data_IF_114243881702
#
_entry.id   IF_114243881702
#
_cell.length_a   1.000
_cell.length_b   1.000
_cell.length_c   1.000
_cell.angle_alpha   90.00
_cell.angle_beta   90.00
_cell.angle_gamma   90.00
#
_symmetry.space_group_name_H-M   'P 1'
#
loop_
_entity.id
_entity.type
_entity.pdbx_description
1 polymer ?
#
# COMPACT_ATOMS: atom_id res chain seq x y z
N UNK A 1 33.72 -72.55 -24.35
CA UNK A 1 32.89 -71.40 -24.29
C UNK A 1 32.58 -70.69 -22.81
N UNK A 2 32.39 -69.56 -23.16
CA UNK A 2 32.73 -68.20 -21.99
C UNK A 2 31.38 -67.17 -22.89
N UNK A 3 29.96 -67.33 -22.59
CA UNK A 3 28.74 -66.22 -22.91
C UNK A 3 29.35 -64.75 -22.50
N UNK A 4 29.60 -63.59 -22.90
CA UNK A 4 29.60 -62.67 -22.38
C UNK A 4 28.05 -62.10 -22.32
N UNK A 5 28.10 -61.47 -21.15
CA UNK A 5 26.92 -60.35 -20.89
C UNK A 5 27.19 -59.17 -21.09
N UNK A 6 26.77 -58.41 -21.94
CA UNK A 6 27.32 -57.22 -22.33
C UNK A 6 25.61 -56.08 -21.15
N UNK A 7 26.09 -55.56 -20.68
CA UNK A 7 25.56 -54.31 -20.05
C UNK A 7 25.35 -53.37 -20.95
N UNK A 8 24.05 -53.00 -21.16
CA UNK A 8 23.52 -51.84 -21.70
C UNK A 8 23.18 -51.16 -20.31
N UNK A 9 24.16 -49.94 -20.49
CA UNK A 9 23.92 -48.56 -19.14
C UNK A 9 23.39 -47.64 -20.26
N UNK A 10 21.60 -47.60 -20.28
CA UNK A 10 20.91 -46.46 -20.89
C UNK A 10 20.85 -45.21 -19.91
N UNK A 11 21.53 -44.37 -20.54
CA UNK A 11 22.20 -42.90 -20.07
C UNK A 11 20.52 -42.43 -19.60
N UNK A 12 20.00 -42.50 -18.55
CA UNK A 12 18.72 -41.82 -17.79
C UNK A 12 19.24 -40.12 -17.40
N UNK A 13 20.37 -39.71 -17.77
CA UNK A 13 20.90 -38.38 -17.69
C UNK A 13 20.42 -37.69 -18.23
N UNK A 14 20.07 -37.46 -19.54
CA UNK A 14 19.48 -36.00 -20.63
C UNK A 14 17.68 -36.17 -20.35
N UNK A 15 17.35 -36.94 -19.95
CA UNK A 15 15.61 -36.29 -19.33
C UNK A 15 15.26 -35.59 -18.49
N UNK A 16 15.77 -35.73 -17.52
CA UNK A 16 15.79 -34.91 -16.13
C UNK A 16 16.30 -33.37 -16.51
N UNK A 17 17.51 -33.22 -17.17
CA UNK A 17 17.80 -31.90 -17.17
C UNK A 17 16.27 -31.26 -18.58
N UNK A 18 15.68 -31.74 -19.48
CA UNK A 18 14.79 -31.11 -20.23
C UNK A 18 13.75 -30.65 -19.57
N UNK A 19 13.23 -32.30 -18.69
CA UNK A 19 12.00 -31.67 -17.91
C UNK A 19 12.30 -30.24 -16.60
N UNK A 20 13.19 -30.21 -16.31
CA UNK A 20 13.59 -28.81 -15.22
C UNK A 20 13.73 -27.58 -16.00
N UNK A 21 14.32 -27.40 -17.30
CA UNK A 21 14.68 -26.73 -18.48
C UNK A 21 13.00 -25.81 -19.19
N UNK A 22 11.76 -26.88 -19.20
CA UNK A 22 10.88 -26.91 -19.40
C UNK A 22 9.38 -26.73 -18.35
N UNK A 23 9.67 -26.31 -17.25
CA UNK A 23 9.31 -26.01 -15.99
C UNK A 23 9.38 -24.85 -15.54
N UNK A 24 10.60 -24.41 -15.54
CA UNK A 24 11.41 -23.33 -15.25
C UNK A 24 10.95 -22.15 -16.41
N UNK A 25 10.96 -22.62 -17.27
CA UNK A 25 10.06 -21.78 -18.89
C UNK A 25 8.91 -21.38 -18.43
N UNK A 26 7.92 -22.50 -18.07
CA UNK A 26 6.51 -22.48 -17.94
C UNK A 26 6.35 -21.86 -16.98
N UNK A 27 7.20 -21.53 -15.61
CA UNK A 27 6.87 -21.19 -14.70
C UNK A 27 6.94 -19.20 -15.33
N UNK A 28 8.09 -19.17 -15.69
CA UNK A 28 8.99 -17.53 -16.08
C UNK A 28 7.16 -17.25 -17.17
N UNK A 29 6.47 -18.00 -18.10
CA UNK A 29 5.89 -17.54 -18.92
C UNK A 29 4.33 -16.98 -17.79
N UNK A 30 3.87 -18.08 -17.09
CA UNK A 30 2.79 -18.06 -16.81
C UNK A 30 2.85 -16.38 -15.61
N UNK A 31 4.37 -16.02 -15.06
CA UNK A 31 4.84 -15.11 -14.18
C UNK A 31 4.39 -13.38 -15.21
N UNK A 32 5.09 -13.82 -16.66
CA UNK A 32 5.03 -13.39 -17.35
C UNK A 32 3.20 -11.86 -17.72
N UNK A 33 2.83 -13.10 -17.74
CA UNK A 33 1.08 -12.88 -17.57
C UNK A 33 0.21 -11.80 -16.38
N UNK A 34 0.85 -11.88 -15.43
CA UNK A 34 0.40 -11.31 -14.16
C UNK A 34 0.80 -10.04 -14.14
N UNK A 35 1.31 -9.19 -14.89
CA UNK A 35 1.73 -7.59 -15.34
C UNK A 35 -0.05 -6.77 -15.38
N UNK A 36 -0.45 -6.25 -14.51
CA UNK A 36 -1.55 -5.10 -14.58
C UNK A 36 -1.07 -3.70 -15.15
N UNK A 37 -1.49 -2.81 -15.90
CA UNK A 37 -1.24 -1.43 -16.26
C UNK A 37 -2.00 -0.71 -14.65
N UNK A 38 -1.07 -0.32 -14.09
CA UNK A 38 -1.58 0.67 -13.12
C UNK A 38 -1.83 2.17 -13.69
N UNK A 39 -3.22 2.84 -13.60
CA UNK A 39 -3.87 3.63 -14.19
C UNK A 39 -3.15 5.45 -13.57
N UNK A 40 -2.53 4.67 -12.04
CA UNK A 40 -1.68 6.14 -11.26
C UNK A 40 -0.37 6.65 -11.44
N UNK A 41 0.34 5.19 -12.04
CA UNK A 41 1.58 5.23 -12.33
C UNK A 41 1.77 5.13 -13.54
N UNK A 42 1.18 4.84 -14.31
CA UNK A 42 1.24 4.63 -16.01
C UNK A 42 2.38 3.45 -16.42
N UNK A 43 2.93 2.60 -15.30
CA UNK A 43 3.60 1.65 -15.42
C UNK A 43 2.61 0.69 -15.54
N UNK A 44 3.28 -0.97 -15.96
CA UNK A 44 3.03 -2.37 -16.00
C UNK A 44 3.57 -2.96 -14.79
N UNK A 45 3.19 -3.18 -13.60
CA UNK A 45 3.27 -3.63 -12.37
C UNK A 45 2.97 -5.27 -12.25
N UNK A 46 3.49 -5.86 -11.55
CA UNK A 46 3.45 -6.77 -11.10
C UNK A 46 2.51 -7.11 -9.90
N UNK A 47 0.87 -7.11 -9.54
CA UNK A 47 0.29 -6.80 -8.81
C UNK A 47 -0.97 -8.66 -9.16
N UNK A 48 -0.67 -9.57 -8.20
CA UNK A 48 -1.43 -10.89 -8.62
C UNK A 48 -3.01 -10.72 -8.04
N UNK A 49 -3.41 -9.61 -6.80
CA UNK A 49 -4.65 -9.61 -6.99
C UNK A 49 -5.89 -8.26 -7.66
N UNK A 50 -6.07 -9.16 -8.05
CA UNK A 50 -7.65 -8.34 -9.09
C UNK A 50 -8.65 -7.32 -7.78
N UNK A 51 -8.74 -6.17 -8.49
CA UNK A 51 -9.41 -5.15 -8.09
C UNK A 51 -10.81 -5.80 -6.95
N UNK A 52 -11.64 -6.74 -7.05
CA UNK A 52 -12.43 -7.00 -6.31
C UNK A 52 -11.43 -8.41 -5.22
N UNK A 53 -10.44 -8.58 -5.70
CA UNK A 53 -9.78 -9.19 -4.19
C UNK A 53 -9.02 -8.61 -3.43
N UNK A 54 -8.76 -7.12 -3.67
CA UNK A 54 -8.38 -6.05 -2.82
C UNK A 54 -9.19 -5.65 -2.07
N UNK A 55 -10.57 -5.69 -2.40
CA UNK A 55 -11.87 -4.74 -1.91
C UNK A 55 -12.20 -6.01 -0.71
N UNK A 56 -12.49 -7.35 -1.30
CA UNK A 56 -12.85 -8.21 0.04
C UNK A 56 -11.54 -8.04 1.01
N UNK A 57 -10.45 -8.54 0.69
CA UNK A 57 -9.06 -8.06 1.58
C UNK A 57 -9.77 -6.66 2.67
N UNK A 58 -10.12 -5.67 1.90
CA UNK A 58 -10.28 -4.38 2.91
C UNK A 58 -11.40 -4.43 3.75
N UNK A 59 -12.21 -5.16 3.27
CA UNK A 59 -13.70 -5.31 4.08
C UNK A 59 -13.30 -6.53 5.50
N UNK A 60 -12.37 -7.36 5.15
CA UNK A 60 -11.80 -8.25 6.36
C UNK A 60 -11.44 -7.39 7.04
N UNK A 61 -10.46 -6.76 6.49
CA UNK A 61 -9.40 -5.53 7.83
C UNK A 61 -10.09 -5.09 8.04
N UNK A 62 -11.10 -4.39 7.91
CA UNK A 62 -11.78 -2.98 8.12
C UNK A 62 -12.92 -3.48 9.42
N UNK A 63 -13.34 -4.81 9.10
CA UNK A 63 -14.09 -5.79 10.39
C UNK A 63 -13.10 -6.21 11.28
N UNK A 64 -11.72 -6.24 11.21
CA UNK A 64 -11.00 -6.53 12.20
C UNK A 64 -10.69 -5.23 12.93
N UNK A 65 -10.51 -4.00 12.34
CA UNK A 65 -10.33 -2.59 12.58
C UNK A 65 -11.57 -2.43 13.51
N UNK A 66 -12.40 -2.19 12.99
CA UNK A 66 -13.97 -1.86 13.71
C UNK A 66 -13.89 -3.18 14.78
N UNK A 67 -13.44 -4.10 15.11
CA UNK A 67 -13.51 -4.66 16.28
C UNK A 67 -12.18 -4.02 17.21
N UNK A 68 -11.46 -3.85 17.33
CA UNK A 68 -10.16 -3.09 17.44
C UNK A 68 -10.02 -1.17 18.15
N UNK A 69 -10.52 -0.93 17.05
CA UNK A 69 -10.53 0.54 17.15
C UNK A 69 -11.41 1.32 17.51
N UNK A 70 -11.33 2.07 18.42
CA UNK A 70 -12.89 2.89 18.69
C UNK A 70 -12.75 4.03 17.58
N UNK A 71 -14.00 4.38 17.22
CA UNK A 71 -14.33 5.42 16.03
C UNK A 71 -15.00 6.44 16.57
N UNK A 72 -14.32 7.94 16.62
CA UNK A 72 -14.81 9.15 17.09
C UNK A 72 -16.78 9.14 16.73
N UNK A 73 -17.39 9.56 17.43
CA UNK A 73 -18.69 9.98 17.50
C UNK A 73 -18.73 11.56 17.16
N UNK A 74 -17.72 12.46 16.99
CA UNK A 74 -18.27 14.25 16.65
C UNK A 74 -18.42 13.87 14.98
N UNK A 75 -19.27 13.70 15.06
CA UNK A 75 -20.32 14.07 13.98
C UNK A 75 -19.44 14.98 13.41
N UNK A 76 -19.65 16.38 13.64
CA UNK A 76 -19.20 17.06 12.14
C UNK A 76 -17.63 17.15 12.35
N UNK A 77 -16.72 16.39 13.10
CA UNK A 77 -15.46 16.32 12.75
C UNK A 77 -15.54 15.26 11.40
N UNK A 78 -16.38 13.90 11.83
CA UNK A 78 -16.71 12.86 10.50
C UNK A 78 -17.30 13.54 9.60
N UNK A 79 -17.79 14.50 9.61
CA UNK A 79 -18.83 14.83 8.16
C UNK A 79 -17.23 15.66 7.47
N UNK A 80 -16.55 16.34 8.21
CA UNK A 80 -15.54 17.01 7.59
C UNK A 80 -14.61 16.32 7.07
N UNK A 81 -14.15 15.17 7.87
CA UNK A 81 -13.03 14.41 6.89
C UNK A 81 -14.05 13.56 5.84
N UNK A 82 -15.19 12.88 6.01
CA UNK A 82 -15.69 12.51 5.13
C UNK A 82 -16.13 13.37 3.29
N UNK A 83 -16.24 14.78 3.57
CA UNK A 83 -16.76 15.50 2.41
C UNK A 83 -14.99 15.85 2.00
N UNK A 84 -13.73 16.26 2.56
CA UNK A 84 -12.46 16.33 2.16
C UNK A 84 -12.62 15.06 1.58
N UNK A 85 -12.30 14.33 2.14
CA UNK A 85 -11.96 12.72 1.22
C UNK A 85 -12.99 11.94 0.07
N UNK A 86 -13.63 12.32 -0.16
CA UNK A 86 -14.70 12.32 -1.02
C UNK A 86 -14.09 12.90 -2.09
N UNK A 87 -14.00 14.36 -2.02
CA UNK A 87 -13.96 15.10 -2.85
C UNK A 87 -12.56 15.10 -3.37
N UNK A 88 -11.52 14.57 -2.99
CA UNK A 88 -10.19 14.19 -3.31
C UNK A 88 -10.23 12.82 -4.13
N UNK A 89 -10.81 11.98 -3.70
CA UNK A 89 -11.11 10.55 -4.30
C UNK A 89 -11.70 10.47 -5.59
N UNK A 90 -13.08 11.26 -5.99
CA UNK A 90 -13.83 11.94 -7.21
C UNK A 90 -12.24 12.38 -7.92
N UNK A 91 -11.49 12.71 -7.68
CA UNK A 91 -10.02 13.07 -9.16
C UNK A 91 -9.09 12.35 -8.88
N UNK A 92 -9.46 11.01 -8.12
CA UNK A 92 -8.30 10.08 -7.91
C UNK A 92 -8.20 9.20 -9.39
N UNK A 93 -6.80 8.64 -9.55
CA UNK A 93 -6.98 7.79 -10.68
C UNK A 93 -7.43 6.35 -10.55
N UNK A 94 -8.26 6.31 -9.22
CA UNK A 94 -8.67 4.47 -8.67
C UNK A 94 -10.27 4.71 -8.92
N UNK A 95 -10.93 5.15 -9.92
CA UNK A 95 -12.35 5.38 -9.63
C UNK A 95 -12.85 3.99 -9.29
N UNK A 96 -12.28 2.51 -9.15
CA UNK A 96 -12.67 1.02 -9.23
C UNK A 96 -12.77 0.88 -7.76
N UNK A 97 -12.51 1.74 -6.42
CA UNK A 97 -12.33 1.67 -5.28
C UNK A 97 -14.21 2.41 -4.86
N UNK A 98 -14.36 1.73 -3.64
CA UNK A 98 -15.72 2.87 -3.25
C UNK A 98 -14.47 3.08 -1.93
N UNK A 99 -14.13 4.36 -2.09
CA UNK A 99 -13.40 5.02 -0.51
C UNK A 99 -14.46 5.00 0.66
N UNK A 100 -13.36 4.66 1.79
CA UNK A 100 -14.42 4.90 3.21
C UNK A 100 -13.03 5.98 4.16
N UNK A 101 -13.65 6.59 4.70
CA UNK A 101 -12.88 7.38 5.62
C UNK A 101 -13.47 7.29 7.02
N UNK A 102 -12.99 6.82 8.03
CA UNK A 102 -12.94 6.87 9.18
C UNK A 102 -11.80 7.10 10.30
N UNK A 103 -12.42 8.31 11.19
CA UNK A 103 -12.16 9.42 12.64
C UNK A 103 -11.94 8.10 13.68
N UNK A 104 -10.15 7.51 13.85
CA UNK A 104 -10.36 7.36 14.96
C UNK A 104 -9.84 7.55 15.82
N UNK A 105 -10.69 7.62 17.57
CA UNK A 105 -10.14 8.06 18.70
C UNK A 105 -8.43 7.67 19.36
N UNK A 106 -7.67 8.00 18.72
CA UNK A 106 -6.13 8.35 19.64
C UNK A 106 -5.78 10.04 19.14
N UNK A 107 -5.11 10.27 20.21
CA UNK A 107 -4.28 11.71 19.82
C UNK A 107 -2.70 11.78 19.51
N UNK A 108 -2.37 10.20 18.91
CA UNK A 108 -1.22 10.04 18.48
C UNK A 108 -1.22 10.77 16.53
N UNK A 109 -0.31 11.65 16.44
CA UNK A 109 -0.59 12.06 14.84
C UNK A 109 -0.14 10.86 14.33
N UNK A 110 -1.29 10.16 13.29
CA UNK A 110 -1.29 9.23 12.46
C UNK A 110 -2.82 9.35 11.16
N UNK A 111 -2.53 8.78 10.47
CA UNK A 111 -3.13 8.33 9.19
C UNK A 111 -2.74 7.30 8.27
N UNK A 112 -3.21 6.30 8.19
CA UNK A 112 -3.02 4.88 7.08
C UNK A 112 -4.32 4.90 6.14
N UNK A 113 -3.50 3.88 5.51
CA UNK A 113 -4.89 3.04 4.45
C UNK A 113 -4.12 1.88 4.82
N UNK A 114 -5.31 0.99 4.33
CA UNK A 114 -5.80 -0.01 4.01
C UNK A 114 -5.91 -0.67 2.60
N UNK A 115 -6.01 -1.87 2.49
CA UNK A 115 -6.67 -2.37 1.16
C UNK A 115 -8.26 -1.75 0.75
N UNK A 116 -8.26 -2.06 -0.95
CA UNK A 116 -9.68 -1.89 -1.39
C UNK A 116 -10.59 -0.13 -0.62
N UNK A 117 -9.41 1.04 0.18
CA UNK A 117 -9.92 2.04 -0.31
C UNK A 117 -10.37 2.81 1.15
N UNK A 118 -9.61 2.02 2.40
CA UNK A 118 -10.49 2.07 3.63
C UNK A 118 -8.70 3.33 4.36
N UNK A 119 -9.78 4.03 4.91
CA UNK A 119 -8.66 5.59 5.02
C UNK A 119 -8.31 5.58 6.53
N UNK A 120 -7.86 5.36 7.72
CA UNK A 120 -7.74 5.86 8.81
C UNK A 120 -7.08 7.39 9.14
N UNK A 121 -7.66 8.15 9.50
CA UNK A 121 -7.49 8.99 10.27
C UNK A 121 -7.75 9.36 11.91
N UNK A 122 -6.46 9.90 12.68
CA UNK A 122 -6.65 9.72 14.17
C UNK A 122 -7.13 10.72 14.50
N UNK A 123 -7.77 11.78 15.96
CA UNK A 123 -8.61 12.77 15.88
C UNK A 123 -7.18 13.46 16.44
N UNK A 124 -6.33 13.32 16.99
CA UNK A 124 -5.12 13.71 17.08
C UNK A 124 -4.06 14.59 16.17
N UNK A 125 -3.96 14.24 14.79
CA UNK A 125 -3.74 14.43 13.89
C UNK A 125 -4.86 15.63 13.50
N UNK A 126 -6.25 15.44 12.92
CA UNK A 126 -7.24 16.12 12.89
C UNK A 126 -7.35 17.41 13.54
N UNK A 127 -7.06 17.66 14.57
CA UNK A 127 -6.60 18.59 15.46
C UNK A 127 -5.70 19.79 15.43
N UNK A 128 -4.01 18.54 15.10
CA UNK A 128 -3.36 19.35 14.51
C UNK A 128 -3.05 20.32 13.20
N UNK A 129 -3.85 19.62 12.59
CA UNK A 129 -3.80 20.35 11.16
C UNK A 129 -4.88 21.72 11.04
N UNK A 130 -4.86 22.86 10.51
CA UNK A 130 -5.41 24.25 10.86
C UNK A 130 -6.16 24.49 10.29
N UNK A 131 -6.34 23.96 9.03
CA UNK A 131 -7.21 23.69 7.76
C UNK A 131 -7.40 22.78 6.62
N UNK A 132 -9.05 22.75 5.99
CA UNK A 132 -9.54 22.19 4.98
C UNK A 132 -8.24 21.38 3.91
N UNK A 133 -7.25 22.25 3.87
CA UNK A 133 -6.33 22.35 2.61
C UNK A 133 -5.09 21.54 2.98
N UNK A 134 -4.60 21.36 4.65
CA UNK A 134 -3.81 20.79 5.28
C UNK A 134 -4.30 19.00 5.72
N UNK A 135 -5.81 18.91 5.81
CA UNK A 135 -6.65 17.60 5.96
C UNK A 135 -6.69 17.13 4.54
N UNK A 136 -6.34 17.57 3.60
CA UNK A 136 -6.56 17.34 2.35
C UNK A 136 -5.54 17.01 1.73
N UNK A 137 -4.18 17.04 2.54
CA UNK A 137 -3.16 17.02 1.82
C UNK A 137 -2.69 15.47 2.39
N UNK A 138 -2.70 15.35 3.85
CA UNK A 138 -2.59 13.84 4.26
C UNK A 138 -3.70 13.33 3.39
N UNK A 139 -5.20 13.44 3.27
CA UNK A 139 -5.87 12.28 2.89
C UNK A 139 -5.30 11.84 1.12
N UNK A 140 -5.52 13.12 0.49
CA UNK A 140 -4.54 13.29 -0.95
C UNK A 140 -3.42 12.26 -0.73
N UNK A 141 -2.30 11.90 -0.08
CA UNK A 141 -0.82 11.07 0.27
C UNK A 141 -1.49 9.81 0.52
N UNK A 142 -2.80 9.59 1.81
CA UNK A 142 -3.57 8.23 1.54
C UNK A 142 -4.00 7.62 0.43
N UNK A 143 -4.65 8.46 -0.11
CA UNK A 143 -5.32 8.39 -1.63
C UNK A 143 -4.32 7.64 -2.72
N UNK A 144 -3.03 8.72 -3.20
CA UNK A 144 -1.85 8.12 -3.35
C UNK A 144 -1.32 6.72 -3.28
N UNK A 145 -1.42 6.52 -1.83
CA UNK A 145 -1.24 5.31 -1.47
C UNK A 145 -2.02 4.20 -2.14
N UNK A 146 -3.49 4.51 -1.94
CA UNK A 146 -4.07 3.56 -2.70
C UNK A 146 -4.45 3.41 -3.81
N UNK A 147 -4.29 4.66 -4.75
CA UNK A 147 -4.02 4.35 -6.07
C UNK A 147 -2.89 3.66 -6.86
N UNK A 148 -1.68 3.83 -6.26
CA UNK A 148 -0.74 3.39 -6.44
C UNK A 148 -0.19 2.02 -5.97
N UNK A 149 -1.45 1.29 -5.20
CA UNK A 149 -1.16 -0.14 -4.94
C UNK A 149 -0.19 -0.41 -4.26
N UNK A 150 0.17 0.63 -3.28
CA UNK A 150 1.45 0.41 -2.60
C UNK A 150 1.21 -0.50 -1.24
N UNK A 151 0.19 -0.62 -0.61
CA UNK A 151 -0.15 -1.22 0.46
C UNK A 151 -0.48 -2.60 0.10
N UNK A 152 -1.17 -2.79 -1.46
CA UNK A 152 -1.49 -4.28 -1.87
C UNK A 152 -0.24 -4.82 -2.65
N UNK A 153 0.84 -4.04 -2.24
CA UNK A 153 1.99 -4.69 -3.37
C UNK A 153 3.02 -4.97 -1.77
N UNK A 154 2.88 -4.23 -0.28
CA UNK A 154 3.54 -4.39 0.81
C UNK A 154 3.00 -5.92 0.76
N UNK A 155 1.55 -6.06 1.28
CA UNK A 155 0.78 -7.75 2.20
C UNK A 155 1.15 -8.64 0.46
N UNK A 156 1.37 -8.06 -0.90
CA UNK A 156 1.79 -9.42 -1.55
C UNK A 156 3.17 -9.90 -1.22
N UNK A 157 4.01 -8.78 -0.79
CA UNK A 157 5.31 -9.21 -0.84
C UNK A 157 5.28 -9.88 0.92
N UNK A 158 4.76 -9.49 1.66
CA UNK A 158 4.49 -10.00 3.44
C UNK A 158 4.27 -11.40 2.79
N UNK A 159 3.60 -11.87 1.84
CA UNK A 159 2.36 -12.94 1.51
C UNK A 159 3.98 -14.14 0.78
N UNK A 160 4.42 -13.80 0.07
CA UNK A 160 5.72 -14.32 -0.93
C UNK A 160 6.42 -14.48 -0.08
N UNK A 161 7.45 -13.98 0.91
CA UNK A 161 8.23 -13.93 2.10
C UNK A 161 7.60 -14.87 2.75
N UNK A 162 6.78 -15.22 3.34
CA UNK A 162 6.01 -16.15 3.90
C UNK A 162 6.12 -17.33 3.52
N UNK A 163 5.44 -17.24 2.03
CA UNK A 163 5.61 -18.62 0.86
C UNK A 163 6.70 -19.12 0.93
N UNK A 164 8.16 -17.95 0.65
CA UNK A 164 9.30 -18.92 0.24
C UNK A 164 10.31 -19.23 1.80
N UNK A 165 10.02 -18.79 2.95
CA UNK A 165 10.30 -19.67 4.53
C UNK A 165 9.61 -20.70 4.54
N UNK A 166 8.27 -21.10 4.01
CA UNK A 166 7.47 -22.31 4.18
C UNK A 166 7.67 -23.41 3.29
N UNK A 167 8.36 -22.88 2.36
CA UNK A 167 9.02 -23.98 1.07
C UNK A 167 10.51 -24.56 1.03
N UNK A 168 11.00 -23.53 1.78
CA UNK A 168 12.51 -23.67 2.32
C UNK A 168 12.15 -24.68 3.56
N UNK A 169 11.49 -24.05 4.52
CA UNK A 169 11.75 -24.94 5.85
C UNK A 169 10.73 -25.41 6.27
N UNK A 170 9.78 -25.18 5.84
CA UNK A 170 8.35 -26.42 6.44
C UNK A 170 7.67 -27.17 5.46
N UNK A 171 6.11 -27.74 6.12
CA UNK A 171 5.47 -28.47 4.74
C UNK A 171 4.64 -27.73 4.53
N UNK A 172 4.44 -27.88 3.04
CA UNK A 172 3.95 -27.34 1.92
C UNK A 172 2.57 -27.36 2.03
N UNK A 173 1.69 -28.30 2.68
CA UNK A 173 0.27 -28.42 2.67
C UNK A 173 -0.64 -27.46 2.59
N UNK A 174 -0.44 -26.39 3.04
CA UNK A 174 -1.31 -25.38 3.33
C UNK A 174 -1.64 -24.50 2.00
N UNK A 175 -2.71 -24.44 1.30
CA UNK A 175 -3.03 -23.39 0.45
C UNK A 175 -3.24 -21.91 0.55
N UNK A 176 -2.78 -21.10 -0.05
CA UNK A 176 -3.06 -19.42 0.28
C UNK A 176 -4.19 -19.01 0.77
N UNK A 177 -5.25 -19.44 0.46
CA UNK A 177 -6.85 -19.12 1.27
C UNK A 177 -6.28 -18.90 2.22
N UNK A 178 -5.96 -20.62 3.19
CA UNK A 178 -6.04 -20.77 4.59
C UNK A 178 -4.70 -19.79 5.05
N UNK A 179 -4.31 -19.37 4.31
CA UNK A 179 -2.77 -18.05 4.58
C UNK A 179 -3.12 -17.22 4.39
N UNK A 180 -4.08 -16.22 4.12
CA UNK A 180 -4.67 -15.23 3.84
C UNK A 180 -5.64 -14.63 5.56
N UNK A 181 -6.39 -16.20 5.84
CA UNK A 181 -7.43 -15.93 6.41
C UNK A 181 -6.65 -16.43 7.97
N UNK A 182 -4.96 -16.50 8.01
CA UNK A 182 -4.54 -16.96 9.05
C UNK A 182 -3.82 -15.61 9.57
N UNK A 183 -3.86 -14.82 8.60
CA UNK A 183 -2.74 -12.92 8.89
C UNK A 183 -3.66 -12.60 10.25
N UNK A 184 -3.54 -12.39 11.16
CA UNK A 184 -4.59 -12.02 12.25
C UNK A 184 -4.53 -10.52 11.94
N UNK A 185 -5.41 -10.15 12.88
CA UNK A 185 -5.31 -8.53 12.86
C UNK A 185 -4.23 -7.82 12.63
N UNK A 186 -3.40 -8.17 14.00
CA UNK A 186 -2.22 -7.79 14.76
C UNK A 186 -1.40 -7.29 13.32
N UNK A 187 -0.98 -8.74 12.73
CA UNK A 187 -0.14 -8.57 10.85
C UNK A 187 -0.62 -7.74 10.16
N UNK A 188 -1.65 -7.66 10.52
CA UNK A 188 -2.26 -6.81 9.31
C UNK A 188 -2.05 -5.39 9.14
N UNK A 189 -2.07 -5.08 10.77
CA UNK A 189 -2.16 -3.77 11.49
C UNK A 189 -0.47 -3.22 11.09
N UNK A 190 0.12 -4.09 11.43
CA UNK A 190 1.70 -4.26 11.43
C UNK A 190 2.72 -4.15 9.96
N UNK A 191 1.74 -4.41 9.02
CA UNK A 191 1.92 -4.83 7.47
C UNK A 191 1.87 -2.88 7.09
N UNK A 192 0.51 -2.56 7.28
CA UNK A 192 -0.27 -1.25 6.91
C UNK A 192 0.57 -0.36 7.58
N UNK A 193 0.97 -0.13 8.92
CA UNK A 193 1.90 0.76 9.69
C UNK A 193 3.55 0.25 9.85
N UNK A 194 3.95 -0.33 8.76
CA UNK A 194 5.32 -0.73 8.33
C UNK A 194 5.18 0.22 7.48
N UNK A 195 6.89 0.82 7.38
CA UNK A 195 7.37 2.09 6.21
C UNK A 195 7.67 1.63 5.20
N UNK A 196 7.15 2.47 4.70
CA UNK A 196 7.32 2.65 2.97
C UNK A 196 8.41 2.50 2.83
N UNK A 197 8.73 2.56 1.01
CA UNK A 197 9.62 3.11 0.59
C UNK A 197 9.91 4.21 0.24
N UNK A 198 11.14 5.06 -0.09
CA UNK A 198 11.35 6.12 -0.46
C UNK A 198 10.23 6.40 -2.44
N UNK A 199 10.40 5.38 -2.59
CA UNK A 199 9.68 5.48 -4.25
C UNK A 199 8.51 5.41 -3.90
N UNK A 200 7.80 4.83 -3.38
CA UNK A 200 6.52 5.09 -2.75
C UNK A 200 6.11 6.04 -2.47
N UNK A 201 6.84 6.78 -1.25
CA UNK A 201 6.40 8.30 -0.56
C UNK A 201 6.85 9.44 -1.57
N UNK A 202 7.44 9.28 -2.56
CA UNK A 202 7.32 10.12 -3.67
C UNK A 202 6.47 10.00 -5.16
N UNK A 203 5.96 9.03 -5.12
CA UNK A 203 4.69 8.52 -5.54
C UNK A 203 3.39 8.82 -5.69
N UNK A 204 3.42 8.73 -3.70
CA UNK A 204 2.09 9.33 -3.24
C UNK A 204 1.93 10.66 -2.86
N UNK A 205 3.58 11.66 -2.81
CA UNK A 205 3.14 12.68 -2.94
C UNK A 205 2.68 13.25 -3.83
N UNK A 206 3.67 13.24 -4.99
CA UNK A 206 3.27 13.67 -6.69
C UNK A 206 1.94 13.54 -6.77
N UNK A 207 0.95 12.33 -6.84
CA UNK A 207 -0.44 12.01 -6.62
C UNK A 207 -1.01 12.64 -6.13
N UNK A 208 -0.81 13.10 -4.69
CA UNK A 208 -1.12 13.83 -3.52
C UNK A 208 -1.59 14.84 -4.42
N UNK A 209 -0.20 15.80 -4.57
CA UNK A 209 -0.11 17.05 -5.03
C UNK A 209 -1.18 16.92 -6.60
N UNK A 210 -1.47 16.38 -7.35
CA UNK A 210 -2.30 16.07 -8.40
C UNK A 210 -3.79 15.72 -8.28
N UNK A 211 -3.94 15.06 -6.84
CA UNK A 211 -5.15 15.22 -6.66
C UNK A 211 -5.72 16.03 -5.73
N UNK A 212 -4.96 16.67 -4.64
CA UNK A 212 -5.61 18.14 -4.24
C UNK A 212 -5.54 19.47 -5.68
N UNK A 213 -4.69 19.32 -6.57
CA UNK A 213 -5.09 20.59 -7.32
C UNK A 213 -6.24 20.37 -8.12
N UNK A 214 -6.58 19.35 -8.76
CA UNK A 214 -8.03 18.76 -9.11
C UNK A 214 -8.64 19.12 -8.41
N UNK A 215 -9.07 18.44 -6.99
CA UNK A 215 -10.38 18.53 -6.49
C UNK A 215 -10.20 20.27 -5.56
N UNK A 216 -9.36 21.15 -6.13
CA UNK A 216 -9.36 22.46 -5.84
C UNK A 216 -9.34 23.27 -4.10
N UNK A 217 -8.21 22.10 -3.58
CA UNK A 217 -7.20 22.51 -2.57
C UNK A 217 -5.75 22.79 -3.21
N UNK A 218 -5.41 23.90 -1.75
CA UNK A 218 -3.96 23.94 -2.62
C UNK A 218 -2.93 23.34 -2.55
N UNK A 219 -2.28 22.66 -3.38
CA UNK A 219 -1.19 21.65 -3.23
C UNK A 219 0.33 22.39 -2.16
N UNK A 220 0.56 23.38 -2.07
CA UNK A 220 1.59 23.88 -1.06
C UNK A 220 0.90 23.11 0.52
N UNK A 221 -0.17 23.32 0.56
CA UNK A 221 -0.70 22.79 1.84
C UNK A 221 0.01 21.82 2.42
N UNK A 222 0.40 21.12 1.55
CA UNK A 222 1.48 19.54 1.43
C UNK A 222 2.92 20.09 2.36
N UNK A 223 3.21 20.99 1.76
CA UNK A 223 4.32 21.52 2.12
C UNK A 223 4.41 21.92 3.72
N UNK A 224 2.99 22.87 3.84
CA UNK A 224 2.94 23.49 5.39
C UNK A 224 2.45 22.22 6.35
N UNK A 225 1.98 21.10 6.06
CA UNK A 225 1.58 20.25 6.83
C UNK A 225 2.54 18.64 6.76
N UNK A 226 3.81 18.87 6.02
CA UNK A 226 4.68 18.71 6.78
C UNK A 226 6.31 19.47 7.13
N UNK A 227 6.16 20.51 7.45
CA UNK A 227 6.28 21.49 8.58
C UNK A 227 6.29 21.60 9.67
N UNK A 228 4.10 21.34 9.96
CA UNK A 228 3.86 21.08 11.43
C UNK A 228 4.20 19.60 11.54
N UNK A 229 4.17 18.70 10.96
CA UNK A 229 4.79 17.74 11.41
C UNK A 229 5.97 16.89 11.85
N UNK A 230 7.03 18.06 11.37
CA UNK A 230 8.48 17.90 11.17
C UNK A 230 8.72 19.01 12.49
N UNK A 231 8.15 19.96 13.01
CA UNK A 231 8.71 20.72 14.55
C UNK A 231 7.57 20.27 15.73
N UNK A 232 6.51 19.45 15.45
CA UNK A 232 5.89 18.31 16.39
C UNK A 232 7.18 17.81 16.61
N UNK A 233 7.93 16.43 16.17
CA UNK A 233 8.94 15.55 16.48
C UNK A 233 10.66 15.90 17.16
N UNK A 234 10.19 17.05 17.75
CA UNK A 234 11.22 17.76 18.39
C UNK A 234 10.85 17.48 19.75
N UNK A 235 9.93 16.59 20.16
CA UNK A 235 9.42 17.02 21.38
C UNK A 235 8.87 15.40 21.40
N UNK A 236 9.97 14.56 22.48
CA UNK A 236 9.59 13.19 22.67
C UNK A 236 9.66 12.07 21.28
N UNK A 237 10.48 10.96 21.88
CA UNK A 237 10.97 10.27 20.63
C UNK A 237 9.59 8.99 20.20
N UNK A 238 8.48 9.22 21.17
CA UNK A 238 7.23 7.85 21.15
C UNK A 238 6.37 8.40 20.43
N UNK A 239 5.50 9.80 19.97
CA UNK A 239 4.27 9.92 20.06
C UNK A 239 3.93 9.79 18.09
N UNK A 240 4.91 9.90 17.28
CA UNK A 240 5.16 9.97 15.59
C UNK A 240 4.87 8.34 14.96
N UNK A 241 3.77 7.72 15.20
CA UNK A 241 3.48 7.25 14.38
C UNK A 241 3.69 6.96 12.32
N UNK A 242 3.16 8.29 12.36
CA UNK A 242 3.20 8.83 11.18
C UNK A 242 4.76 8.81 10.40
N UNK A 243 5.25 9.69 10.98
CA UNK A 243 7.13 9.61 10.40
C UNK A 243 7.42 8.31 10.26
N UNK A 244 7.37 7.37 11.09
CA UNK A 244 7.46 5.76 11.20
C UNK A 244 7.61 5.29 10.01
N UNK A 245 5.68 4.95 9.63
CA UNK A 245 5.69 5.00 8.10
C UNK A 245 5.65 5.73 7.08
N UNK A 246 6.17 7.22 7.19
CA UNK A 246 6.22 8.14 6.44
C UNK A 246 7.57 8.65 6.72
N UNK A 247 8.50 8.17 6.44
CA UNK A 247 9.92 8.70 6.99
C UNK A 247 10.41 9.91 5.28
N UNK A 248 11.62 10.59 6.52
CA UNK A 248 12.00 11.49 5.49
C UNK A 248 11.46 12.50 5.12
N UNK A 249 10.69 13.52 5.70
CA UNK A 249 10.03 14.47 5.25
C UNK A 249 10.82 15.48 4.25
N UNK A 250 11.98 15.90 4.84
CA UNK A 250 13.16 16.95 4.34
C UNK A 250 13.29 16.45 2.73
N UNK A 251 13.68 15.58 2.43
CA UNK A 251 13.79 14.91 0.95
C UNK A 251 12.51 15.26 -0.09
N UNK A 252 11.34 14.72 0.66
CA UNK A 252 9.95 15.06 0.18
C UNK A 252 9.32 16.44 -0.14
N UNK A 253 9.64 17.64 0.83
CA UNK A 253 9.45 18.71 0.34
C UNK A 253 9.91 19.30 -1.09
N UNK A 254 11.27 19.07 -1.49
CA UNK A 254 11.70 19.20 -2.45
C UNK A 254 10.96 18.59 -4.12
N UNK A 255 10.57 17.42 -3.66
CA UNK A 255 9.56 16.19 -4.36
C UNK A 255 8.20 16.97 -4.96
N UNK A 256 7.64 17.70 -3.99
CA UNK A 256 6.45 18.21 -3.49
C UNK A 256 6.41 19.65 -4.58
N UNK A 257 7.25 20.50 -4.13
CA UNK A 257 7.38 21.83 -4.88
C UNK A 257 7.77 21.76 -6.26
N UNK A 258 8.16 20.57 -6.72
CA UNK A 258 8.82 20.38 -7.97
C UNK A 258 7.17 19.64 -8.59
N UNK A 259 6.67 18.57 -8.12
CA UNK A 259 5.38 18.58 -8.87
C UNK A 259 4.47 19.88 -8.46
N UNK A 260 4.16 20.42 -7.61
CA UNK A 260 2.94 21.84 -7.47
C UNK A 260 3.47 22.57 -8.81
N UNK A 261 4.68 22.77 -9.28
CA UNK A 261 4.89 23.23 -10.62
C UNK A 261 4.43 22.83 -11.75
N UNK A 262 4.46 21.46 -11.39
CA UNK A 262 4.31 20.52 -13.02
C UNK A 262 2.95 20.73 -13.12
N UNK A 263 2.45 20.73 -11.82
CA UNK A 263 0.65 20.03 -12.17
C UNK A 263 0.21 21.50 -12.73
N UNK A 264 0.60 22.67 -12.45
CA UNK A 264 0.29 24.39 -12.77
C UNK A 264 0.48 24.78 -13.90
N UNK A 265 1.42 23.64 -14.45
CA UNK A 265 1.93 24.20 -15.92
C UNK A 265 0.85 22.80 -16.75
N UNK A 266 0.26 22.25 -16.61
CA UNK A 266 -0.15 20.95 -16.98
C UNK A 266 -1.99 21.34 -17.44
N UNK A 267 -2.41 21.90 -16.54
CA UNK A 267 -3.95 22.26 -15.91
C UNK A 267 -4.14 23.63 -15.79
#
# INVERSE_FOLDING_TARGET
>A
MAEGRGRVRASLCGVRSFISFGCLLSVICCLAGCTTLNPATGRQEMVIFSTPAEVAMGQDVQAQMAASLKFSKDEAAVARLERIGRRVAQVSDRQDYVYSFYLVEKEELNAFTTPGGHIYFYTGLLKGLPSDDEVAAVLAHEIGHCAARHVVKKYQMALGYNFLTQVVFGNAEQTLAIRLARIGADAITSIGMSAYSRQDEYQADRLGVKYMYLAGYRPEAMVTTFEILAKDSKGDDNDWLLLRSHPRLSDRIDVVKKEIELVRSQY
#
